data_IF_625470312128
#
_entry.id   IF_625470312128
#
_cell.length_a   1.000
_cell.length_b   1.000
_cell.length_c   1.000
_cell.angle_alpha   90.00
_cell.angle_beta   90.00
_cell.angle_gamma   90.00
#
_symmetry.space_group_name_H-M   'P 1'
#
loop_
_entity.id
_entity.type
_entity.pdbx_description
1 polymer ?
#
# COMPACT_ATOMS: atom_id res chain seq x y z
N UNK A 1 -10.23 3.73 -6.20
CA UNK A 1 -9.68 3.61 -7.24
C UNK A 1 -9.16 4.90 -8.08
N UNK A 2 -8.23 5.42 -8.37
CA UNK A 2 -7.44 6.74 -8.97
C UNK A 2 -8.83 6.55 -10.23
N UNK A 3 -9.74 7.18 -10.29
CA UNK A 3 -10.97 7.25 -10.97
C UNK A 3 -10.93 9.05 -11.58
N UNK A 4 -10.29 9.41 -12.48
CA UNK A 4 -10.51 10.51 -13.20
C UNK A 4 -8.85 11.16 -13.06
N UNK A 5 -7.85 10.93 -12.71
CA UNK A 5 -6.62 11.18 -12.32
C UNK A 5 -6.55 12.01 -11.66
N UNK A 6 -7.16 12.18 -10.22
CA UNK A 6 -6.92 12.67 -9.02
C UNK A 6 -6.96 11.50 -7.96
N UNK A 7 -6.43 11.50 -6.60
CA UNK A 7 -6.20 11.27 -5.29
C UNK A 7 -7.08 12.04 -4.56
N UNK A 8 -8.34 11.23 -3.77
CA UNK A 8 -8.63 11.97 -2.55
C UNK A 8 -8.05 12.44 -1.82
N UNK A 9 -8.32 13.46 -0.62
CA UNK A 9 -7.54 13.81 0.31
C UNK A 9 -7.86 13.01 1.54
N UNK A 10 -8.54 11.69 1.51
CA UNK A 10 -8.24 10.35 2.44
C UNK A 10 -7.20 9.51 1.91
N UNK A 11 -6.62 9.34 0.68
CA UNK A 11 -5.64 8.62 0.30
C UNK A 11 -4.74 8.14 1.18
N UNK A 12 -4.19 7.36 1.06
CA UNK A 12 -3.39 6.80 1.94
C UNK A 12 -1.97 7.45 1.62
N UNK A 13 -1.69 7.70 0.28
CA UNK A 13 -0.32 8.40 -0.13
C UNK A 13 -0.76 9.76 -0.27
N UNK A 14 -1.83 10.73 -0.29
CA UNK A 14 -1.87 11.88 0.16
C UNK A 14 -1.90 11.78 1.41
N UNK A 15 -2.39 11.12 2.72
CA UNK A 15 -2.31 11.65 4.29
C UNK A 15 -0.55 10.94 4.42
N UNK A 16 0.20 10.09 3.52
CA UNK A 16 1.74 10.07 4.25
C UNK A 16 2.63 10.31 3.03
N UNK A 17 2.34 11.73 2.60
CA UNK A 17 3.75 11.89 1.69
C UNK A 17 4.74 12.22 2.40
N UNK A 18 4.76 12.59 3.17
CA UNK A 18 6.31 12.70 3.94
C UNK A 18 7.34 11.71 3.99
N UNK A 19 6.05 10.09 4.80
CA UNK A 19 6.64 8.92 4.79
C UNK A 19 7.11 8.50 3.83
N UNK A 20 6.32 8.58 2.28
CA UNK A 20 6.53 7.92 1.37
C UNK A 20 8.15 8.09 0.91
N UNK A 21 8.96 9.26 1.13
CA UNK A 21 10.56 8.98 0.79
C UNK A 21 11.44 8.41 1.32
N UNK A 22 11.04 7.69 2.60
CA UNK A 22 11.42 6.57 4.00
C UNK A 22 10.90 5.29 3.21
N UNK A 23 10.50 5.07 2.37
CA UNK A 23 9.78 4.14 1.82
C UNK A 23 10.83 3.18 1.27
N UNK A 24 11.19 1.72 0.96
CA UNK A 24 12.11 0.70 0.15
C UNK A 24 10.89 0.72 -1.17
N UNK A 25 12.19 -0.15 -1.87
CA UNK A 25 11.35 -0.06 -3.83
C UNK A 25 10.31 -0.44 -3.21
N UNK A 26 10.34 -1.85 -2.72
CA UNK A 26 8.79 -2.57 -2.33
C UNK A 26 7.92 -2.15 -1.98
N UNK A 27 8.00 -1.40 -0.18
CA UNK A 27 7.20 -0.88 0.70
C UNK A 27 6.43 0.66 -0.46
N UNK A 28 7.29 1.11 -1.73
CA UNK A 28 6.71 1.94 -2.10
C UNK A 28 5.88 1.95 -3.20
N UNK A 29 5.96 0.23 -4.49
CA UNK A 29 4.93 -0.14 -5.21
C UNK A 29 4.31 -0.66 -4.33
N UNK A 30 4.06 -1.33 -3.28
CA UNK A 30 2.61 -1.82 -2.68
C UNK A 30 2.20 -0.74 -2.31
N UNK A 31 2.32 0.29 -1.44
CA UNK A 31 1.64 1.98 -1.02
C UNK A 31 1.06 2.21 -2.42
N UNK A 32 2.00 2.36 -3.60
CA UNK A 32 1.12 2.91 -4.75
C UNK A 32 -0.21 2.02 -5.26
N UNK A 33 0.06 0.78 -5.24
CA UNK A 33 -0.88 0.12 -5.83
C UNK A 33 -2.50 0.00 -5.07
N UNK A 34 -2.38 0.14 -3.62
CA UNK A 34 -3.35 0.47 -2.33
C UNK A 34 -3.52 1.78 -2.89
N UNK A 35 -3.11 2.46 -3.02
CA UNK A 35 -3.27 4.11 -3.15
C UNK A 35 -3.81 4.47 -4.24
N UNK A 36 -3.36 3.68 -5.28
CA UNK A 36 -4.29 3.92 -6.91
C UNK A 36 -5.14 3.00 -7.27
N UNK A 37 -4.62 1.69 -7.38
CA UNK A 37 -5.71 0.56 -7.71
C UNK A 37 -6.57 0.46 -6.69
N UNK A 38 -6.11 -0.37 -5.45
CA UNK A 38 -7.07 -0.53 -4.60
C UNK A 38 -7.81 0.61 -3.33
N UNK A 39 -7.45 2.06 -4.12
CA UNK A 39 -8.27 2.67 -3.17
C UNK A 39 -9.42 2.90 -2.85
N UNK A 40 -9.44 2.77 -1.12
CA UNK A 40 -10.86 2.44 -0.09
C UNK A 40 -11.13 0.92 -0.60
N UNK A 41 -10.34 -0.22 -0.94
CA UNK A 41 -10.22 -1.47 -0.51
C UNK A 41 -9.67 -1.53 0.30
N UNK A 42 -9.46 -2.94 0.59
CA UNK A 42 -8.50 -3.79 1.28
C UNK A 42 -8.03 -5.29 1.28
N UNK A 43 -7.45 -5.57 -0.28
CA UNK A 43 -7.32 -6.79 -1.18
C UNK A 43 -6.69 -7.71 -0.30
N UNK A 44 -6.44 -9.03 -0.58
CA UNK A 44 -5.88 -9.74 0.19
C UNK A 44 -4.44 -9.86 0.03
N UNK A 45 -3.34 -10.19 0.95
CA UNK A 45 -1.81 -10.30 0.51
C UNK A 45 -2.24 -11.10 -0.76
N UNK A 46 -2.33 -12.26 -0.86
CA UNK A 46 -2.37 -13.45 -2.47
C UNK A 46 -2.33 -12.48 -3.07
N UNK A 47 -3.95 -11.61 -3.07
CA UNK A 47 -3.83 -10.36 -4.07
C UNK A 47 -2.78 -9.48 -4.67
N UNK A 48 -2.08 -9.06 -3.57
CA UNK A 48 -1.50 -8.03 -3.71
C UNK A 48 0.08 -8.95 -4.41
N UNK A 49 0.33 -9.85 -3.63
CA UNK A 49 1.53 -11.26 -4.52
C UNK A 49 1.09 -10.80 -5.80
N UNK A 50 0.09 -11.86 -6.19
CA UNK A 50 -0.27 -11.55 -7.56
C UNK A 50 -0.19 -10.68 -8.46
N UNK A 51 -0.67 -9.29 -8.11
CA UNK A 51 -0.91 -7.83 -9.07
C UNK A 51 0.69 -7.32 -8.87
N UNK A 52 1.46 -7.44 -7.47
CA UNK A 52 3.08 -7.36 -8.19
C UNK A 52 3.87 -8.11 -8.79
N UNK A 53 3.48 -9.18 -9.01
CA UNK A 53 4.41 -10.45 -9.44
C UNK A 53 5.58 -10.80 -8.26
N UNK A 54 5.47 -10.55 -6.58
CA UNK A 54 6.08 -10.87 -6.10
C UNK A 54 5.83 -11.82 -5.20
N UNK A 55 7.18 -12.17 -4.25
CA UNK A 55 6.57 -13.59 -3.79
C UNK A 55 5.95 -12.97 -2.33
N UNK A 56 5.24 -13.77 -1.66
CA UNK A 56 3.83 -13.82 -0.43
C UNK A 56 5.06 -13.13 0.57
N UNK A 57 6.15 -13.90 0.99
CA UNK A 57 6.57 -12.98 2.07
C UNK A 57 7.57 -11.50 1.99
N UNK A 58 8.14 -11.49 0.54
CA UNK A 58 8.12 -9.96 0.09
C UNK A 58 6.87 -9.03 0.68
N UNK A 59 5.57 -9.91 0.62
CA UNK A 59 4.72 -8.53 0.81
C UNK A 59 4.35 -8.25 1.64
N UNK A 60 4.20 -9.81 2.72
CA UNK A 60 3.94 -10.10 3.85
C UNK A 60 5.16 -8.80 4.73
N UNK A 61 6.35 -8.63 4.33
CA UNK A 61 7.29 -8.16 5.24
C UNK A 61 6.97 -6.31 4.98
N UNK A 62 6.66 -6.02 3.45
CA UNK A 62 6.58 -5.09 3.22
C UNK A 62 5.35 -3.91 3.77
N UNK A 63 3.87 -5.33 3.72
CA UNK A 63 2.79 -4.48 4.71
C UNK A 63 2.94 -3.96 6.27
N UNK A 64 3.75 -5.09 6.75
CA UNK A 64 4.67 -5.19 8.16
C UNK A 64 5.12 -3.99 8.63
N UNK A 65 6.32 -3.42 7.67
CA UNK A 65 6.88 -2.18 7.12
C UNK A 65 5.66 -1.20 7.09
N UNK A 66 5.01 -0.91 6.53
CA UNK A 66 4.18 -0.06 6.42
C UNK A 66 3.08 0.15 7.54
N UNK A 67 2.62 -0.73 8.10
CA UNK A 67 1.88 -0.72 9.72
C UNK A 67 2.88 -0.20 10.48
N UNK A 68 4.23 -0.77 10.72
CA UNK A 68 5.23 0.28 11.52
C UNK A 68 5.33 1.73 11.31
N UNK A 69 5.76 1.82 10.15
CA UNK A 69 5.65 3.50 9.34
C UNK A 69 4.06 4.10 9.89
N UNK A 70 3.17 3.27 9.81
CA UNK A 70 1.58 3.96 10.05
C UNK A 70 1.21 4.84 8.83
N UNK A 71 1.63 4.03 7.92
CA UNK A 71 1.24 4.13 6.47
C UNK A 71 -0.18 2.98 5.99
N UNK A 72 -0.14 2.18 6.89
CA UNK A 72 -1.54 0.85 6.83
C UNK A 72 -1.82 1.05 8.33
N UNK A 73 -2.93 0.75 8.37
CA UNK A 73 -3.54 0.58 9.75
C UNK A 73 -3.11 -1.37 9.96
N UNK A 74 -2.83 -1.42 11.17
CA UNK A 74 -2.69 -2.21 12.10
C UNK A 74 -3.56 -3.48 11.74
N UNK A 75 -4.90 -2.79 11.66
CA UNK A 75 -5.77 -4.29 11.70
C UNK A 75 -6.25 -4.66 10.90
N UNK A 76 -5.76 -4.18 9.55
CA UNK A 76 -5.82 -4.92 8.27
C UNK A 76 -4.78 -5.73 7.68
N UNK A 77 -4.94 -7.13 7.07
CA UNK A 77 -3.79 -8.00 6.59
C UNK A 77 -3.71 -8.60 8.09
N UNK A 78 -4.25 -9.40 8.26
CA UNK A 78 -3.87 -10.37 10.00
C UNK A 78 -3.66 -11.61 9.01
#
# INVERSE_FOLDING_TARGET
RFKGGRLGMKNILVKNIRKLLSLSNTESRIALLLGTYYEGEYPSMNKIAEETKMNFDTVKNAIKALKKKGIIDKTFYN
#
